data_IF_591863050790
#
_entry.id   IF_591863050790
#
_cell.length_a   1.000
_cell.length_b   1.000
_cell.length_c   1.000
_cell.angle_alpha   90.00
_cell.angle_beta   90.00
_cell.angle_gamma   90.00
#
_symmetry.space_group_name_H-M   'P 1'
#
loop_
_entity.id
_entity.type
_entity.pdbx_description
1 polymer ?
#
# COMPACT_ATOMS: atom_id res chain seq x y z
N UNK A 1 -26.96 -0.72 36.84
CA UNK A 1 -27.53 -1.57 35.75
C UNK A 1 -28.27 -2.49 36.61
N UNK A 2 -29.49 -2.73 35.88
CA UNK A 2 -30.32 -3.61 36.57
C UNK A 2 -29.73 -5.20 36.38
N UNK A 3 -29.49 -5.73 35.06
CA UNK A 3 -28.49 -6.71 34.73
C UNK A 3 -27.06 -6.40 35.33
N UNK A 4 -26.37 -7.53 35.58
CA UNK A 4 -25.28 -7.54 36.58
C UNK A 4 -24.49 -9.37 36.10
N UNK A 5 -23.24 -9.26 36.24
CA UNK A 5 -22.72 -10.85 36.42
C UNK A 5 -23.47 -11.68 37.32
N UNK A 6 -24.40 -11.24 38.19
CA UNK A 6 -24.87 -12.24 39.06
C UNK A 6 -26.69 -12.60 38.48
N UNK A 7 -27.24 -13.94 38.58
CA UNK A 7 -28.58 -14.10 38.28
C UNK A 7 -29.82 -13.31 39.28
N UNK A 8 -29.95 -11.94 38.10
CA UNK A 8 -31.14 -11.29 38.18
C UNK A 8 -32.19 -11.87 37.51
N UNK A 9 -33.25 -11.56 37.99
CA UNK A 9 -34.78 -12.55 38.06
C UNK A 9 -36.15 -11.73 38.32
N UNK A 10 -37.44 -11.83 37.72
CA UNK A 10 -38.67 -11.31 38.70
C UNK A 10 -38.30 -10.04 38.47
N UNK A 11 -38.56 -9.58 37.24
CA UNK A 11 -38.21 -7.97 36.68
C UNK A 11 -39.70 -7.45 36.99
N UNK A 12 -40.33 -6.96 37.70
CA UNK A 12 -41.92 -6.08 38.33
C UNK A 12 -41.79 -4.76 37.66
N UNK A 13 -42.17 -4.10 37.02
CA UNK A 13 -42.92 -2.41 37.17
C UNK A 13 -43.73 -2.46 37.76
N UNK A 14 -43.50 -1.70 39.16
CA UNK A 14 -44.18 -0.58 39.43
C UNK A 14 -45.53 0.17 38.55
N UNK A 15 -46.56 -0.26 38.37
CA UNK A 15 -47.88 0.70 38.02
C UNK A 15 -48.50 1.54 38.61
N UNK A 16 -48.42 1.00 40.45
CA UNK A 16 -49.55 1.54 41.25
C UNK A 16 -48.79 2.35 41.94
N UNK A 17 -47.64 3.11 41.65
CA UNK A 17 -46.73 4.20 42.40
C UNK A 17 -47.19 5.32 42.25
N UNK A 18 -47.00 6.59 42.72
CA UNK A 18 -46.84 7.63 42.79
C UNK A 18 -46.06 8.24 41.78
N UNK A 19 -46.40 8.59 41.13
CA UNK A 19 -45.27 9.39 39.63
C UNK A 19 -44.23 10.27 40.13
N UNK A 20 -43.26 10.29 40.27
CA UNK A 20 -42.74 10.96 40.84
C UNK A 20 -42.51 11.58 39.45
N UNK A 21 -41.41 13.45 39.56
CA UNK A 21 -41.19 13.97 38.36
C UNK A 21 -40.29 14.03 37.55
N UNK A 22 -39.28 13.40 38.39
CA UNK A 22 -37.69 12.68 37.67
C UNK A 22 -37.93 11.29 37.64
N UNK A 23 -39.16 10.39 37.74
CA UNK A 23 -38.79 8.92 37.61
C UNK A 23 -39.64 8.91 36.44
N UNK A 24 -39.41 7.77 34.95
CA UNK A 24 -39.52 7.47 34.55
C UNK A 24 -40.15 6.15 34.73
N UNK A 25 -40.11 5.12 35.17
CA UNK A 25 -40.43 3.59 35.38
C UNK A 25 -39.42 3.60 37.21
N UNK A 26 -40.02 2.68 38.01
CA UNK A 26 -39.94 2.01 38.83
C UNK A 26 -40.08 0.72 39.05
N UNK A 27 -39.46 -0.22 39.73
CA UNK A 27 -39.69 -1.55 39.86
C UNK A 27 -38.93 -2.14 41.12
N UNK A 28 -39.38 -3.57 40.84
CA UNK A 28 -38.42 -4.32 41.24
C UNK A 28 -37.96 -5.86 40.83
N UNK A 29 -37.07 -6.21 41.35
CA UNK A 29 -36.14 -7.50 40.77
C UNK A 29 -35.35 -8.51 41.44
N UNK A 30 -35.45 -9.37 41.63
CA UNK A 30 -34.16 -10.39 42.90
C UNK A 30 -33.04 -10.67 41.94
N UNK A 31 -31.55 -10.65 42.98
CA UNK A 31 -31.03 -10.60 42.44
C UNK A 31 -29.77 -11.24 43.84
N UNK A 32 -29.10 -12.60 43.48
CA UNK A 32 -27.97 -12.56 44.10
C UNK A 32 -26.54 -11.95 44.53
N UNK A 33 -26.79 -10.52 43.79
CA UNK A 33 -25.74 -9.96 43.51
C UNK A 33 -25.25 -9.70 44.67
N UNK A 34 -23.97 -9.52 44.96
CA UNK A 34 -23.29 -9.08 46.16
C UNK A 34 -23.51 -7.60 47.05
N UNK A 35 -23.79 -8.07 48.25
CA UNK A 35 -24.35 -6.20 49.23
C UNK A 35 -25.45 -6.59 49.70
N UNK A 36 -26.08 -7.96 49.34
CA UNK A 36 -27.83 -8.31 49.61
C UNK A 36 -27.53 -9.17 51.07
N UNK A 37 -28.49 -9.05 52.04
CA UNK A 37 -28.62 -9.71 52.87
C UNK A 37 -28.64 -11.60 52.97
N UNK A 38 -28.93 -11.85 51.99
CA UNK A 38 -29.28 -13.43 51.96
C UNK A 38 -28.64 -14.29 50.52
N UNK A 39 -29.39 -15.08 49.97
CA UNK A 39 -28.71 -15.57 48.45
C UNK A 39 -29.56 -15.22 47.84
N UNK A 40 -30.80 -14.96 47.86
CA UNK A 40 -31.44 -13.66 46.61
C UNK A 40 -32.59 -12.89 47.33
N UNK A 41 -31.92 -11.57 47.06
CA UNK A 41 -32.51 -10.03 47.74
C UNK A 41 -33.14 -9.67 46.67
N UNK A 42 -34.19 -8.72 46.98
CA UNK A 42 -35.13 -8.04 46.69
C UNK A 42 -34.55 -6.65 46.43
N UNK A 43 -34.44 -6.38 45.53
CA UNK A 43 -34.02 -4.73 45.02
C UNK A 43 -34.69 -3.90 44.06
N UNK A 44 -35.02 -2.64 44.72
CA UNK A 44 -35.85 -1.88 44.01
C UNK A 44 -35.21 -0.80 43.15
N UNK A 45 -35.60 -0.74 42.19
CA UNK A 45 -34.84 0.48 40.94
C UNK A 45 -36.01 1.84 40.62
N UNK A 46 -34.87 2.60 40.25
CA UNK A 46 -35.87 4.13 39.40
C UNK A 46 -34.91 4.33 38.13
N UNK A 47 -35.88 4.06 36.83
CA UNK A 47 -35.39 5.15 35.82
C UNK A 47 -35.66 6.07 35.80
N UNK A 48 -34.79 6.99 36.08
CA UNK A 48 -34.65 8.86 36.21
C UNK A 48 -34.69 9.22 34.60
N UNK A 49 -35.25 10.79 34.51
CA UNK A 49 -35.32 10.73 33.41
C UNK A 49 -33.35 11.68 33.89
N UNK A 50 -32.79 11.39 32.89
CA UNK A 50 -31.46 12.19 32.63
C UNK A 50 -31.50 13.55 32.86
N UNK A 51 -30.21 14.75 33.65
CA UNK A 51 -30.56 15.78 33.37
C UNK A 51 -30.37 16.23 32.18
N UNK A 52 -31.21 17.59 31.75
CA UNK A 52 -30.73 17.80 30.59
C UNK A 52 -29.37 18.20 29.87
N UNK A 53 -28.41 18.56 30.76
CA UNK A 53 -27.27 18.11 30.49
C UNK A 53 -26.20 16.94 30.39
N UNK A 54 -27.05 15.67 30.42
CA UNK A 54 -26.58 14.47 30.27
C UNK A 54 -27.05 14.15 29.34
N UNK A 55 -26.52 14.50 28.24
CA UNK A 55 -26.47 14.47 27.12
C UNK A 55 -25.31 13.02 27.12
N UNK A 56 -25.61 11.80 26.53
CA UNK A 56 -24.21 10.96 26.82
C UNK A 56 -23.16 11.30 25.79
N UNK A 57 -22.43 11.35 26.19
CA UNK A 57 -21.15 11.75 25.42
C UNK A 57 -21.03 10.43 24.12
N UNK A 58 -21.28 10.88 23.21
CA UNK A 58 -21.35 9.80 22.15
C UNK A 58 -19.32 9.77 22.14
N UNK A 59 -19.07 8.65 22.39
CA UNK A 59 -18.10 8.38 22.34
C UNK A 59 -17.85 8.49 21.12
N UNK A 60 -16.95 9.58 20.23
CA UNK A 60 -16.54 9.88 18.93
C UNK A 60 -15.45 8.56 18.64
N UNK A 61 -16.00 7.72 17.93
CA UNK A 61 -15.56 6.46 17.37
C UNK A 61 -14.29 7.03 16.76
N UNK A 62 -12.88 6.71 17.23
CA UNK A 62 -11.82 6.81 16.34
C UNK A 62 -12.01 6.64 15.18
N UNK A 63 -11.46 8.09 14.52
CA UNK A 63 -11.67 7.32 13.31
C UNK A 63 -10.59 6.32 13.04
N UNK A 64 -11.47 5.65 11.95
CA UNK A 64 -10.47 4.15 11.13
C UNK A 64 -9.26 4.77 10.12
N UNK A 65 -8.14 4.45 10.54
CA UNK A 65 -7.39 4.72 9.51
C UNK A 65 -7.21 3.76 8.48
N UNK A 66 -7.34 4.47 7.10
CA UNK A 66 -6.57 3.85 6.32
C UNK A 66 -5.87 4.17 5.17
N UNK A 67 -4.91 3.17 4.44
CA UNK A 67 -3.38 3.61 3.76
C UNK A 67 -4.21 2.63 2.62
N UNK A 68 -4.46 3.30 1.58
CA UNK A 68 -4.50 3.11 -0.04
C UNK A 68 -3.38 2.75 -0.84
N UNK A 69 -2.89 1.95 -1.34
CA UNK A 69 -2.05 1.93 -2.87
C UNK A 69 -2.57 1.26 -3.52
N UNK A 70 -2.16 2.30 -5.12
CA UNK A 70 -2.62 2.18 -6.15
C UNK A 70 -1.09 1.52 -7.10
N UNK A 71 -1.16 0.11 -7.36
CA UNK A 71 0.12 -0.02 -7.84
C UNK A 71 -0.43 -0.47 -9.55
N UNK A 72 0.27 0.30 -10.34
CA UNK A 72 0.25 0.79 -11.55
C UNK A 72 1.39 0.52 -12.36
N UNK A 73 1.21 -0.80 -13.42
CA UNK A 73 2.17 -1.43 -14.06
C UNK A 73 2.02 -0.78 -15.52
N UNK A 74 2.84 -0.20 -16.38
CA UNK A 74 2.96 1.02 -17.39
C UNK A 74 3.94 0.56 -18.38
N UNK A 75 3.70 0.29 -19.54
CA UNK A 75 4.74 0.12 -20.91
C UNK A 75 4.81 1.70 -21.20
N UNK A 76 5.86 1.85 -21.84
CA UNK A 76 6.27 2.94 -22.72
C UNK A 76 5.40 2.92 -24.23
N UNK A 77 4.91 4.00 -24.59
CA UNK A 77 4.82 4.16 -25.80
C UNK A 77 5.82 4.85 -27.10
N UNK A 78 6.13 4.26 -28.10
CA UNK A 78 6.86 4.64 -28.66
C UNK A 78 6.56 5.03 -29.84
N UNK A 79 7.36 5.91 -30.85
CA UNK A 79 7.03 6.73 -31.78
C UNK A 79 6.47 5.64 -33.00
N UNK A 80 8.19 4.86 -32.84
CA UNK A 80 8.41 4.15 -33.89
C UNK A 80 7.88 2.47 -33.26
N UNK A 81 6.68 1.58 -32.58
CA UNK A 81 6.96 0.79 -31.96
C UNK A 81 7.83 -0.65 -32.19
N UNK A 82 8.30 -0.30 -32.95
CA UNK A 82 9.33 -1.50 -33.75
C UNK A 82 11.03 -0.56 -33.55
N UNK A 83 11.42 0.57 -32.93
CA UNK A 83 12.57 1.03 -33.06
C UNK A 83 12.74 1.41 -31.03
N UNK A 84 13.58 1.01 -30.87
CA UNK A 84 13.32 1.19 -29.07
C UNK A 84 14.11 2.53 -28.91
N UNK A 85 14.94 3.11 -29.93
CA UNK A 85 15.52 4.19 -29.76
C UNK A 85 14.71 5.31 -30.46
N UNK A 86 13.16 5.02 -30.80
CA UNK A 86 12.32 6.33 -31.30
C UNK A 86 12.00 7.19 -29.90
N UNK A 87 11.39 8.53 -30.40
CA UNK A 87 10.67 8.89 -28.98
C UNK A 87 9.96 8.36 -28.27
N UNK A 88 9.86 8.13 -27.27
CA UNK A 88 8.68 8.13 -26.28
C UNK A 88 7.64 9.32 -25.81
N UNK A 89 6.37 8.90 -26.59
CA UNK A 89 5.07 9.52 -26.39
C UNK A 89 4.70 9.57 -25.03
N UNK A 90 4.46 8.23 -24.30
CA UNK A 90 4.12 8.69 -23.26
C UNK A 90 3.91 7.17 -22.21
N UNK A 91 3.24 7.11 -21.19
CA UNK A 91 3.12 5.48 -20.89
C UNK A 91 1.79 4.91 -21.04
N UNK A 92 1.10 3.78 -20.86
CA UNK A 92 0.10 3.18 -20.92
C UNK A 92 -0.05 1.98 -19.96
N UNK A 93 -1.34 1.79 -19.53
CA UNK A 93 -1.35 0.40 -18.74
C UNK A 93 -0.77 -0.75 -19.23
N UNK A 94 -0.24 -1.46 -18.69
CA UNK A 94 -0.15 -3.02 -18.91
C UNK A 94 -1.16 -4.29 -18.48
N UNK A 95 -2.33 -4.37 -18.85
CA UNK A 95 -2.58 -5.01 -18.49
C UNK A 95 -1.95 -6.90 -18.85
N UNK A 96 -2.50 -7.48 -17.54
CA UNK A 96 -2.27 -9.45 -17.42
C UNK A 96 -0.74 -9.25 -17.44
N UNK A 97 -0.34 -8.43 -16.82
CA UNK A 97 1.19 -8.39 -15.92
C UNK A 97 0.89 -9.02 -14.67
N UNK A 98 2.00 -9.90 -14.91
CA UNK A 98 2.33 -10.63 -12.53
C UNK A 98 2.48 -9.18 -11.90
N UNK A 99 2.45 -9.02 -10.91
CA UNK A 99 2.52 -8.62 -9.95
C UNK A 99 2.48 -9.30 -8.76
N UNK A 100 3.68 -9.11 -8.14
CA UNK A 100 3.91 -9.77 -6.92
C UNK A 100 4.74 -8.23 -5.74
N UNK A 101 3.84 -8.83 -4.34
CA UNK A 101 4.50 -8.04 -3.66
C UNK A 101 5.11 -8.87 -2.32
N UNK A 102 6.19 -8.29 -1.60
CA UNK A 102 6.56 -8.86 -0.41
C UNK A 102 6.35 -8.13 1.04
N UNK A 103 6.10 -8.54 2.14
CA UNK A 103 6.21 -7.84 3.45
C UNK A 103 6.82 -8.78 4.52
N UNK A 104 8.20 -8.43 4.43
CA UNK A 104 9.13 -9.20 5.32
C UNK A 104 9.34 -11.00 4.21
N UNK A 105 8.63 -11.85 4.50
CA UNK A 105 8.75 -13.16 4.13
C UNK A 105 7.77 -13.49 3.51
N UNK A 106 6.49 -13.02 3.94
CA UNK A 106 5.00 -13.04 3.25
C UNK A 106 4.97 -12.54 1.46
N UNK A 107 4.65 -13.51 0.88
CA UNK A 107 4.70 -13.17 -0.88
C UNK A 107 3.07 -13.44 -1.44
N UNK A 108 2.60 -12.31 -2.03
CA UNK A 108 1.19 -12.18 -2.76
C UNK A 108 1.27 -11.91 -4.00
N UNK A 109 0.77 -12.96 -4.95
CA UNK A 109 0.80 -12.85 -6.21
C UNK A 109 -0.49 -12.44 -7.24
N UNK A 110 -0.74 -11.47 -8.06
CA UNK A 110 -1.75 -10.95 -8.96
C UNK A 110 -1.46 -11.09 -9.92
N UNK A 111 -2.76 -10.67 -10.67
CA UNK A 111 -2.38 -9.95 -12.78
C UNK A 111 -3.27 -8.73 -12.46
N UNK A 112 -2.69 -7.66 -13.02
CA UNK A 112 -3.34 -6.53 -13.42
C UNK A 112 -4.32 -6.93 -14.38
N UNK A 113 -5.75 -6.23 -14.23
CA UNK A 113 -6.68 -5.71 -15.20
C UNK A 113 -6.66 -5.35 -16.38
N UNK A 114 -7.64 -4.82 -16.68
CA UNK A 114 -7.72 -4.39 -18.31
C UNK A 114 -6.33 -2.61 -17.79
N UNK A 115 -7.20 -2.30 -16.72
CA UNK A 115 -6.72 -0.92 -16.20
C UNK A 115 -5.60 -0.93 -15.91
N UNK A 116 -4.43 -2.03 -15.76
CA UNK A 116 -3.25 -2.48 -15.69
C UNK A 116 -2.93 -1.56 -14.33
N UNK A 117 -3.71 -1.89 -13.43
CA UNK A 117 -3.02 -1.31 -11.81
C UNK A 117 -3.72 -2.73 -10.62
N UNK A 118 -3.36 -2.44 -9.90
CA UNK A 118 -3.73 -3.29 -8.48
C UNK A 118 -4.15 -2.44 -7.31
N UNK A 119 -5.05 -2.43 -7.05
CA UNK A 119 -5.40 -1.57 -5.15
C UNK A 119 -5.30 -2.36 -3.73
N UNK A 120 -4.42 -2.23 -2.99
CA UNK A 120 -4.23 -2.98 -1.75
C UNK A 120 -4.30 -2.00 -0.75
N UNK A 121 -4.66 -2.69 0.51
CA UNK A 121 -4.91 -1.52 1.75
C UNK A 121 -3.52 -1.92 2.27
N UNK A 122 -3.02 -0.63 2.61
CA UNK A 122 -1.45 -1.15 3.46
C UNK A 122 -1.67 -1.13 5.00
N UNK A 123 -0.99 -1.70 5.45
CA UNK A 123 -0.54 -1.88 6.79
C UNK A 123 0.16 -1.05 7.30
N UNK A 124 0.39 -0.64 8.62
CA UNK A 124 1.05 0.90 9.03
C UNK A 124 2.29 0.33 9.58
N UNK A 125 3.71 1.13 9.29
CA UNK A 125 4.84 1.22 10.24
C UNK A 125 5.55 -0.09 8.90
N UNK A 126 5.20 -0.76 7.41
CA UNK A 126 5.59 -2.10 6.75
C UNK A 126 6.37 -1.47 5.72
N UNK A 127 7.02 -1.74 5.09
CA UNK A 127 7.97 -1.91 3.99
C UNK A 127 7.03 -3.03 2.93
N UNK A 128 7.50 -2.49 1.83
CA UNK A 128 6.51 -3.18 1.15
C UNK A 128 7.63 -3.33 -0.55
N UNK A 129 8.01 -4.48 -1.34
CA UNK A 129 8.82 -5.00 -2.31
C UNK A 129 7.84 -5.07 -3.45
N UNK A 130 7.66 -4.59 -4.65
CA UNK A 130 6.99 -5.20 -5.42
C UNK A 130 7.60 -5.58 -6.64
N UNK A 131 7.32 -6.68 -7.06
CA UNK A 131 7.86 -7.09 -8.96
C UNK A 131 6.80 -7.29 -9.58
N UNK A 132 7.03 -6.47 -10.88
CA UNK A 132 6.30 -7.14 -12.11
C UNK A 132 7.16 -7.33 -13.34
N UNK A 133 6.18 -8.24 -14.03
CA UNK A 133 6.13 -8.93 -15.04
C UNK A 133 5.69 -9.33 -15.78
N UNK A 134 5.92 -9.58 -17.21
CA UNK A 134 5.14 -9.90 -18.04
C UNK A 134 5.86 -10.47 -19.39
N UNK A 135 5.51 -11.32 -20.20
CA UNK A 135 6.21 -11.73 -21.51
C UNK A 135 6.57 -10.74 -22.17
N UNK A 136 7.77 -10.85 -23.14
CA UNK A 136 8.23 -10.02 -23.71
C UNK A 136 8.37 -8.45 -23.44
N UNK A 137 8.35 -8.24 -21.91
CA UNK A 137 8.96 -7.63 -21.28
C UNK A 137 9.99 -7.83 -20.19
N UNK A 138 11.08 -7.12 -19.58
CA UNK A 138 11.80 -6.60 -18.97
C UNK A 138 11.06 -6.88 -17.40
N UNK A 139 11.40 -7.08 -16.49
CA UNK A 139 10.75 -7.27 -15.01
C UNK A 139 11.11 -5.99 -14.68
N UNK A 140 10.32 -5.43 -13.64
CA UNK A 140 10.74 -4.42 -12.82
C UNK A 140 10.17 -4.82 -11.29
N UNK A 141 11.13 -3.94 -10.22
CA UNK A 141 10.57 -3.70 -9.19
C UNK A 141 10.17 -2.43 -8.30
N UNK A 142 9.64 -1.87 -7.44
CA UNK A 142 9.40 -0.86 -6.89
C UNK A 142 9.30 -1.30 -5.38
N UNK A 143 9.74 0.12 -4.94
CA UNK A 143 9.46 -0.25 -2.99
C UNK A 143 8.78 0.99 -2.24
N UNK A 144 7.85 0.54 -1.28
CA UNK A 144 6.77 1.01 -0.68
C UNK A 144 7.33 1.28 0.65
N UNK A 145 6.62 2.18 1.43
CA UNK A 145 7.09 2.26 2.82
C UNK A 145 6.36 2.85 3.49
N UNK A 146 5.54 2.48 4.91
CA UNK A 146 4.51 3.24 5.13
C UNK A 146 5.17 3.83 6.84
N UNK A 147 6.52 3.36 6.70
CA UNK A 147 7.16 3.94 7.99
C UNK A 147 7.63 5.13 8.19
N UNK A 148 6.95 5.94 9.06
CA UNK A 148 6.64 7.04 9.32
C UNK A 148 6.12 8.24 8.99
N UNK A 149 4.70 7.57 8.19
CA UNK A 149 3.54 8.08 8.01
C UNK A 149 2.80 8.22 8.85
N UNK A 150 2.52 9.77 9.46
CA UNK A 150 1.33 10.02 10.18
C UNK A 150 0.01 9.93 10.52
N UNK A 151 -0.52 9.56 11.37
CA UNK A 151 -2.17 9.82 11.19
C UNK A 151 -2.63 10.93 11.47
N UNK A 152 -3.19 11.53 10.20
CA UNK A 152 -3.97 12.80 9.81
C UNK A 152 -5.41 12.30 10.63
N UNK A 153 -6.13 13.09 11.48
CA UNK A 153 -7.42 12.77 12.15
C UNK A 153 -8.21 13.17 11.34
N UNK A 154 -8.02 14.81 10.60
CA UNK A 154 -8.62 15.03 9.21
C UNK A 154 -9.30 14.56 7.85
N UNK A 155 -8.09 13.79 7.69
CA UNK A 155 -8.03 12.18 6.39
C UNK A 155 -7.65 11.14 6.77
N UNK A 156 -8.80 10.65 7.89
CA UNK A 156 -8.08 8.98 7.99
C UNK A 156 -8.06 8.09 6.72
N UNK A 157 -8.82 8.33 5.51
CA UNK A 157 -8.54 7.69 4.52
C UNK A 157 -7.66 8.15 3.54
N UNK A 158 -6.35 7.67 3.35
CA UNK A 158 -5.07 8.42 2.21
C UNK A 158 -4.63 7.12 1.55
N UNK A 159 -4.66 7.66 -0.04
CA UNK A 159 -4.17 6.97 -1.43
C UNK A 159 -3.34 7.43 -1.94
N UNK A 160 -2.29 6.60 -2.48
CA UNK A 160 -1.06 6.72 -2.99
C UNK A 160 -1.09 5.84 -3.86
N UNK A 161 0.02 6.53 -4.62
CA UNK A 161 0.19 5.74 -6.18
C UNK A 161 1.62 5.73 -6.38
N UNK A 162 1.56 4.02 -7.10
CA UNK A 162 3.33 3.55 -7.29
C UNK A 162 3.25 2.91 -8.69
N UNK A 163 4.13 3.53 -9.59
CA UNK A 163 4.34 3.53 -10.95
C UNK A 163 5.40 2.28 -11.03
N UNK A 164 5.30 1.33 -11.67
CA UNK A 164 6.01 0.03 -12.33
C UNK A 164 6.17 0.16 -13.92
N UNK A 165 7.16 0.72 -14.77
CA UNK A 165 7.25 0.88 -16.12
C UNK A 165 7.98 -0.04 -16.60
N UNK A 166 7.88 -1.36 -17.08
CA UNK A 166 7.97 -2.40 -17.77
C UNK A 166 8.33 -2.03 -19.35
N UNK A 167 10.24 -2.12 -19.25
CA UNK A 167 10.41 -1.85 -20.50
C UNK A 167 10.35 -3.18 -21.45
N UNK A 168 10.18 -3.29 -22.76
CA UNK A 168 9.94 -4.17 -24.26
C UNK A 168 10.82 -4.54 -24.43
N UNK A 169 11.15 -5.54 -24.50
CA UNK A 169 12.11 -6.54 -24.88
C UNK A 169 12.19 -5.99 -26.58
N UNK A 170 13.29 -5.61 -27.18
CA UNK A 170 13.36 -5.70 -28.41
C UNK A 170 14.45 -6.66 -29.38
N UNK A 171 14.10 -7.67 -29.34
CA UNK A 171 15.35 -8.79 -29.71
C UNK A 171 15.80 -8.24 -30.76
N UNK A 172 17.27 -8.72 -31.19
CA UNK A 172 18.30 -8.17 -32.27
C UNK A 172 18.07 -6.66 -32.61
N UNK A 173 18.17 -5.82 -31.72
CA UNK A 173 17.72 -4.44 -32.08
C UNK A 173 18.27 -3.84 -31.02
N UNK A 174 19.58 -2.86 -31.31
CA UNK A 174 20.70 -2.20 -31.03
C UNK A 174 19.93 -0.85 -30.28
N UNK A 175 19.93 -0.82 -28.80
CA UNK A 175 19.75 0.06 -27.74
C UNK A 175 20.70 1.19 -27.44
N UNK A 176 20.60 2.31 -27.64
CA UNK A 176 21.94 3.51 -27.13
C UNK A 176 21.96 3.20 -25.44
N UNK A 177 22.64 3.69 -24.85
CA UNK A 177 22.58 3.82 -23.84
C UNK A 177 23.28 5.54 -23.50
N UNK A 178 22.31 6.15 -22.94
CA UNK A 178 23.00 7.62 -23.07
C UNK A 178 23.97 7.96 -21.41
N UNK A 179 24.66 8.72 -21.55
CA UNK A 179 25.23 9.50 -20.53
C UNK A 179 26.84 8.30 -20.49
N UNK A 180 27.12 7.68 -21.17
CA UNK A 180 27.98 6.95 -21.28
C UNK A 180 29.18 7.51 -22.23
N UNK A 181 30.47 8.14 -21.56
CA UNK A 181 31.04 9.17 -21.91
C UNK A 181 32.49 8.57 -21.28
N UNK A 182 34.40 8.72 -22.37
CA UNK A 182 34.83 8.53 -22.18
C UNK A 182 36.16 9.98 -21.43
N UNK A 183 37.19 9.80 -21.22
CA UNK A 183 37.89 10.96 -20.91
C UNK A 183 38.40 10.95 -22.03
N UNK A 184 39.42 12.14 -22.34
CA UNK A 184 40.44 11.91 -23.95
C UNK A 184 41.44 11.25 -23.50
N UNK A 185 41.89 9.97 -24.49
CA UNK A 185 42.78 8.94 -24.19
C UNK A 185 42.67 8.17 -22.56
N UNK A 186 41.24 7.63 -22.46
CA UNK A 186 41.40 7.09 -20.98
C UNK A 186 40.16 6.14 -21.54
N UNK A 187 40.05 5.08 -20.98
CA UNK A 187 39.07 3.62 -20.36
C UNK A 187 38.32 3.75 -19.56
N UNK A 188 38.81 4.53 -18.49
CA UNK A 188 37.90 3.94 -17.18
C UNK A 188 36.45 4.77 -16.97
N UNK A 189 35.93 3.83 -16.29
CA UNK A 189 34.02 4.64 -16.44
C UNK A 189 33.84 5.46 -15.30
N UNK A 190 33.91 6.61 -16.33
CA UNK A 190 33.54 8.12 -15.55
C UNK A 190 32.41 7.92 -14.31
N UNK A 191 32.60 9.21 -13.07
CA UNK A 191 31.13 8.77 -12.56
C UNK A 191 29.82 9.24 -12.52
N UNK A 192 29.91 10.12 -13.81
CA UNK A 192 28.12 10.53 -14.50
C UNK A 192 28.12 8.95 -15.36
N UNK A 193 28.70 8.04 -15.43
CA UNK A 193 28.32 6.74 -15.98
C UNK A 193 27.45 6.03 -15.31
N UNK A 194 27.96 5.83 -14.39
CA UNK A 194 27.68 4.99 -13.33
C UNK A 194 26.28 4.55 -13.10
N UNK A 195 25.48 5.41 -12.92
CA UNK A 195 23.63 5.36 -12.38
C UNK A 195 23.57 4.43 -13.82
N UNK A 196 23.86 5.01 -14.98
CA UNK A 196 23.23 3.81 -16.17
C UNK A 196 23.29 2.50 -16.28
N UNK A 197 24.79 2.14 -15.61
CA UNK A 197 25.27 1.35 -15.59
C UNK A 197 25.10 0.35 -14.76
N UNK A 198 24.76 0.98 -13.50
CA UNK A 198 24.24 0.38 -12.51
C UNK A 198 22.61 -0.30 -12.92
N UNK A 199 22.06 0.82 -13.23
CA UNK A 199 20.68 0.56 -13.98
C UNK A 199 20.16 -0.86 -14.87
N UNK A 200 21.25 -0.46 -15.43
CA UNK A 200 21.58 -1.47 -16.60
C UNK A 200 21.71 -3.50 -15.91
N UNK A 201 22.44 -3.09 -15.11
CA UNK A 201 23.08 -4.04 -14.09
C UNK A 201 21.98 -5.03 -13.58
N UNK A 202 21.10 -4.07 -12.85
CA UNK A 202 19.88 -3.95 -12.06
C UNK A 202 19.02 -5.10 -12.84
N UNK A 203 19.07 -4.36 -14.05
CA UNK A 203 17.42 -4.88 -14.88
C UNK A 203 17.92 -6.75 -15.53
N UNK A 204 19.47 -7.08 -16.05
CA UNK A 204 20.07 -8.08 -15.93
C UNK A 204 20.22 -9.26 -14.84
N UNK A 205 20.27 -8.15 -13.56
CA UNK A 205 20.15 -9.39 -12.28
C UNK A 205 18.45 -9.76 -12.26
N UNK A 206 17.84 -8.83 -12.62
CA UNK A 206 16.01 -8.64 -12.53
C UNK A 206 16.01 -9.77 -13.42
N UNK A 207 16.18 -10.37 -15.01
CA UNK A 207 16.04 -10.83 -15.87
C UNK A 207 17.44 -11.81 -16.30
N UNK A 208 17.43 -12.60 -15.62
CA UNK A 208 18.84 -13.75 -15.83
C UNK A 208 19.24 -14.37 -17.08
N UNK A 209 17.76 -14.44 -17.67
CA UNK A 209 17.64 -14.98 -19.29
C UNK A 209 17.98 -14.19 -20.39
N UNK A 210 18.12 -12.99 -19.95
CA UNK A 210 18.64 -12.06 -21.08
C UNK A 210 19.86 -12.02 -21.09
N UNK A 211 20.28 -11.98 -22.43
CA UNK A 211 21.86 -11.73 -22.82
C UNK A 211 21.51 -10.81 -23.92
N UNK A 212 23.05 -9.45 -23.55
CA UNK A 212 23.21 -8.48 -24.57
C UNK A 212 24.99 -8.68 -24.71
N UNK A 213 25.26 -7.92 -25.54
CA UNK A 213 26.14 -7.45 -26.00
C UNK A 213 26.64 -5.82 -25.83
N UNK A 214 27.73 -5.39 -25.35
CA UNK A 214 27.85 -3.98 -25.12
C UNK A 214 28.80 -3.77 -26.16
N UNK A 215 28.74 -2.53 -27.47
CA UNK A 215 29.56 -2.42 -27.86
C UNK A 215 29.74 -0.51 -27.45
N UNK A 216 31.05 -0.19 -27.55
CA UNK A 216 31.22 1.12 -27.53
C UNK A 216 32.15 1.73 -29.24
N UNK A 217 31.85 2.69 -29.41
CA UNK A 217 32.67 3.45 -30.60
C UNK A 217 33.11 4.43 -30.21
N UNK A 218 34.50 4.74 -30.69
CA UNK A 218 35.16 5.54 -30.78
C UNK A 218 35.17 6.94 -31.46
N UNK A 219 35.60 7.80 -31.45
CA UNK A 219 35.16 9.37 -32.75
C UNK A 219 36.06 8.61 -34.03
N UNK A 220 36.08 9.69 -34.65
CA UNK A 220 36.63 9.52 -35.91
C UNK A 220 37.92 10.42 -36.25
N UNK A 221 38.34 10.65 -34.76
CA UNK A 221 39.70 11.51 -34.56
C UNK A 221 40.86 9.79 -34.08
N UNK A 222 42.02 10.35 -34.76
CA UNK A 222 42.55 8.76 -34.85
C UNK A 222 42.95 7.89 -36.21
N UNK A 223 44.25 7.58 -35.91
CA UNK A 223 43.91 6.46 -37.01
C UNK A 223 43.66 5.44 -36.82
N UNK A 224 43.12 4.15 -37.46
CA UNK A 224 42.35 2.79 -36.75
C UNK A 224 43.34 2.22 -36.37
N UNK A 225 44.72 2.21 -36.15
CA UNK A 225 45.07 1.21 -35.08
C UNK A 225 45.35 1.82 -33.73
N UNK A 226 45.06 3.57 -33.58
CA UNK A 226 45.07 3.77 -32.60
C UNK A 226 43.37 3.90 -31.87
N UNK A 227 42.72 3.61 -32.56
CA UNK A 227 41.46 3.28 -32.13
C UNK A 227 41.06 2.12 -32.20
N UNK A 228 41.99 1.09 -32.17
CA UNK A 228 41.57 -0.29 -32.07
C UNK A 228 42.36 -1.18 -30.79
N UNK A 229 43.36 -0.72 -30.21
CA UNK A 229 44.41 -0.88 -28.75
C UNK A 229 43.61 -0.74 -28.00
#
# INVERSE_FOLDING_TARGET
PINSGADDFGFVIDARGKRESDVLQKGYFSSNRPGGAGADDIYAFKKIIPPPDAVPEVAEKEPVYKMILNVFVLEKIFQDPADPNSKILGRRPLSEAALTYKIGREEQNFKTGAEGFLTIELLENTDYRFFASKENYLSGEAFFSTKGIGKDPKNPEVTYELEIVLDKIFKNKEITLENIYYDFDKWDIRDDAKPTLDQLAKNLILNPQIRIQLASHTDCRGNDRYNED
#
